data_IF_690202926038
#
_entry.id   IF_690202926038
#
_cell.length_a   1.000
_cell.length_b   1.000
_cell.length_c   1.000
_cell.angle_alpha   90.00
_cell.angle_beta   90.00
_cell.angle_gamma   90.00
#
_symmetry.space_group_name_H-M   'P 1'
#
loop_
_entity.id
_entity.type
_entity.pdbx_description
1 polymer ?
#
# COMPACT_ATOMS: atom_id res chain seq x y z
N UNK A 1 -10.01 31.22 -32.83
CA UNK A 1 -10.52 31.55 -31.46
C UNK A 1 -11.20 30.49 -31.48
N UNK A 2 -10.93 29.25 -30.54
CA UNK A 2 -11.93 28.19 -30.19
C UNK A 2 -13.11 28.80 -29.48
N UNK A 3 -14.29 28.69 -30.45
CA UNK A 3 -15.62 29.32 -29.84
C UNK A 3 -16.32 28.19 -29.22
N UNK A 4 -17.15 28.48 -28.09
CA UNK A 4 -17.72 27.31 -27.31
C UNK A 4 -18.11 26.18 -28.16
N UNK A 5 -18.01 25.19 -28.30
CA UNK A 5 -18.61 23.88 -28.55
C UNK A 5 -18.54 23.39 -30.06
N UNK A 6 -17.46 23.75 -30.65
CA UNK A 6 -16.57 23.36 -31.71
C UNK A 6 -15.12 22.67 -31.52
N UNK A 7 -14.78 21.60 -30.54
CA UNK A 7 -13.76 21.23 -30.00
C UNK A 7 -13.21 20.02 -30.89
N UNK A 8 -14.26 19.11 -31.26
CA UNK A 8 -13.93 17.79 -31.59
C UNK A 8 -13.19 17.48 -32.98
N UNK A 9 -12.82 18.39 -34.18
CA UNK A 9 -12.19 18.19 -35.24
C UNK A 9 -10.80 19.46 -35.16
N UNK A 10 -10.77 20.00 -34.09
CA UNK A 10 -9.58 21.09 -34.29
C UNK A 10 -8.20 20.72 -32.93
N UNK A 11 -8.34 19.39 -32.44
CA UNK A 11 -7.41 19.09 -31.48
C UNK A 11 -7.68 18.00 -31.69
N UNK A 12 -6.69 16.77 -31.39
CA UNK A 12 -6.34 15.43 -31.41
C UNK A 12 -6.47 14.80 -29.80
N UNK A 13 -6.63 13.73 -29.38
CA UNK A 13 -7.18 13.67 -28.29
C UNK A 13 -5.59 13.54 -27.38
N UNK A 14 -4.19 13.24 -28.23
CA UNK A 14 -2.78 13.07 -28.21
C UNK A 14 -2.75 14.42 -27.37
N UNK A 15 -3.27 15.59 -27.86
CA UNK A 15 -2.83 16.91 -28.16
C UNK A 15 -3.76 17.96 -26.95
N UNK A 16 -4.68 16.85 -26.34
CA UNK A 16 -5.66 17.19 -25.20
C UNK A 16 -5.16 16.41 -24.07
N UNK A 17 -4.73 15.55 -24.15
CA UNK A 17 -3.34 14.92 -22.89
C UNK A 17 -2.41 15.90 -22.71
N UNK A 18 -1.94 16.18 -23.87
CA UNK A 18 -0.55 16.99 -23.41
C UNK A 18 -0.70 18.33 -22.56
N UNK A 19 -1.83 18.90 -23.05
CA UNK A 19 -2.16 19.66 -22.85
C UNK A 19 -2.67 20.05 -21.75
N UNK A 20 -3.87 19.05 -21.34
CA UNK A 20 -4.19 18.77 -19.72
C UNK A 20 -2.87 18.89 -18.72
N UNK A 21 -1.44 17.85 -19.19
CA UNK A 21 -0.40 17.79 -18.53
C UNK A 21 0.40 19.28 -18.10
N UNK A 22 0.11 19.63 -19.09
CA UNK A 22 0.87 21.25 -18.89
C UNK A 22 -0.01 21.98 -18.02
N UNK A 23 -1.32 21.83 -18.27
CA UNK A 23 -2.36 22.86 -17.45
C UNK A 23 -2.38 22.42 -16.07
N UNK A 24 -1.84 20.93 -14.87
CA UNK A 24 -1.81 20.14 -14.10
C UNK A 24 -3.66 19.59 -13.79
N UNK A 25 -4.11 19.91 -15.25
CA UNK A 25 -6.34 19.37 -15.34
C UNK A 25 -6.10 18.23 -16.15
N UNK A 26 -5.96 17.02 -14.96
CA UNK A 26 -6.42 15.19 -15.24
C UNK A 26 -7.64 15.22 -15.93
N UNK A 27 -7.42 14.95 -17.46
CA UNK A 27 -8.30 15.01 -18.28
C UNK A 27 -9.57 13.29 -17.81
N UNK A 28 -8.88 12.98 -17.26
CA UNK A 28 -9.59 11.38 -16.85
C UNK A 28 -9.91 11.65 -15.08
N UNK A 29 -9.99 12.50 -14.94
CA UNK A 29 -10.63 12.69 -13.76
C UNK A 29 -11.91 12.08 -13.61
N UNK A 30 -12.17 10.24 -13.31
CA UNK A 30 -13.27 9.95 -12.93
C UNK A 30 -13.49 10.68 -11.79
N UNK A 31 -14.49 11.27 -11.27
CA UNK A 31 -14.60 11.84 -10.13
C UNK A 31 -15.60 10.82 -9.17
N UNK A 32 -14.94 9.18 -8.80
CA UNK A 32 -15.96 8.47 -8.44
C UNK A 32 -16.10 9.18 -7.07
N UNK A 33 -17.24 9.73 -6.64
CA UNK A 33 -17.88 10.18 -5.35
C UNK A 33 -17.71 8.69 -4.27
N UNK A 34 -16.82 8.91 -3.08
CA UNK A 34 -16.78 8.05 -2.65
C UNK A 34 -17.88 7.79 -1.67
N UNK A 35 -18.58 6.21 -1.97
CA UNK A 35 -18.92 5.61 -0.78
C UNK A 35 -18.83 4.96 0.14
N UNK A 36 -19.32 5.40 1.32
CA UNK A 36 -19.26 4.89 2.96
C UNK A 36 -19.91 3.59 2.94
N UNK A 37 -19.17 2.37 2.42
CA UNK A 37 -19.73 1.43 2.68
C UNK A 37 -18.89 0.90 4.24
N UNK A 38 -19.27 -0.55 4.42
CA UNK A 38 -19.14 -1.27 5.72
C UNK A 38 -17.70 -1.63 5.52
N UNK A 39 -17.66 -1.85 4.71
CA UNK A 39 -15.97 -2.19 4.22
C UNK A 39 -14.88 -0.94 4.31
N UNK A 40 -15.57 -0.24 3.74
CA UNK A 40 -14.41 1.39 4.06
C UNK A 40 -14.45 1.47 5.28
N UNK A 41 -15.42 1.74 6.15
CA UNK A 41 -15.84 1.80 7.47
C UNK A 41 -14.93 0.99 8.29
N UNK A 42 -14.80 0.20 8.10
CA UNK A 42 -13.84 -1.16 8.52
C UNK A 42 -12.29 -0.85 8.42
N UNK A 43 -12.16 -0.74 7.05
CA UNK A 43 -10.44 -0.63 6.61
C UNK A 43 -9.84 1.20 7.78
N UNK A 44 -11.03 1.98 7.52
CA UNK A 44 -11.11 3.06 8.17
C UNK A 44 -10.50 3.32 9.57
N UNK A 45 -11.49 2.42 10.37
CA UNK A 45 -10.58 2.23 11.76
C UNK A 45 -9.85 1.49 11.53
N UNK A 46 -9.63 0.70 11.28
CA UNK A 46 -8.57 -0.63 11.94
C UNK A 46 -7.01 0.35 11.10
N UNK A 47 -7.01 0.97 9.88
CA UNK A 47 -6.09 2.06 9.68
C UNK A 47 -6.05 2.96 10.75
N UNK A 48 -6.81 3.78 11.22
CA UNK A 48 -6.59 4.96 11.90
C UNK A 48 -5.92 4.32 13.72
N UNK A 49 -7.00 3.21 13.67
CA UNK A 49 -6.39 2.29 14.95
C UNK A 49 -4.74 1.86 14.95
N UNK A 50 -3.90 1.16 13.71
CA UNK A 50 -2.67 0.68 13.71
C UNK A 50 -2.35 2.02 13.68
N UNK A 51 -2.15 3.69 12.61
CA UNK A 51 -2.11 4.43 12.96
C UNK A 51 -1.68 5.02 13.87
N UNK A 52 -2.67 5.71 14.84
CA UNK A 52 -2.76 5.80 16.67
C UNK A 52 -1.90 5.21 17.10
N UNK A 53 -1.71 3.63 17.61
CA UNK A 53 -1.21 3.04 18.16
C UNK A 53 0.05 2.16 18.00
N UNK A 54 0.53 2.89 16.71
CA UNK A 54 1.73 1.74 16.05
C UNK A 54 1.52 0.55 15.73
N UNK A 55 0.51 -0.18 15.78
CA UNK A 55 -0.19 -1.31 15.56
C UNK A 55 0.11 -2.50 14.20
N UNK A 56 -0.28 -3.32 14.09
CA UNK A 56 0.00 -4.11 12.69
C UNK A 56 -1.37 -5.05 12.96
N UNK A 57 -1.74 -5.02 11.72
CA UNK A 57 -3.20 -5.24 11.23
C UNK A 57 -3.33 -6.27 9.87
N UNK A 58 -4.24 -7.18 9.79
CA UNK A 58 -4.28 -7.96 8.39
C UNK A 58 -5.85 -8.51 8.07
N UNK A 59 -6.22 -7.53 7.29
CA UNK A 59 -7.85 -7.44 6.75
C UNK A 59 -7.75 -8.50 5.58
N UNK A 60 -8.32 -9.64 5.35
CA UNK A 60 -8.45 -10.86 4.13
C UNK A 60 -9.58 -11.13 4.14
N UNK A 61 -10.11 -10.92 2.70
CA UNK A 61 -11.59 -10.58 2.41
C UNK A 61 -11.34 -10.96 0.87
N UNK A 62 -12.74 -11.43 0.31
CA UNK A 62 -13.39 -11.58 -0.87
C UNK A 62 -12.57 -10.51 -1.93
N UNK A 63 -12.43 -10.49 -3.36
CA UNK A 63 -12.62 -9.90 -4.37
C UNK A 63 -13.27 -8.62 -4.53
N UNK A 64 -13.03 -7.52 -5.39
CA UNK A 64 -14.16 -6.90 -5.42
C UNK A 64 -14.88 -5.93 -4.47
N UNK A 65 -14.52 -6.00 -2.88
CA UNK A 65 -15.17 -5.60 -2.25
C UNK A 65 -15.45 -3.88 -1.82
N UNK A 66 -13.80 -3.44 -2.29
CA UNK A 66 -13.65 -2.36 -2.25
C UNK A 66 -12.02 -1.98 -1.96
N UNK A 67 -11.28 -2.96 -1.28
CA UNK A 67 -10.25 -2.78 -0.28
C UNK A 67 -9.48 -2.07 -1.04
N UNK A 68 -9.29 -1.73 -2.46
CA UNK A 68 -7.97 -1.20 -2.99
C UNK A 68 -8.06 0.43 -3.46
N UNK A 69 -9.67 0.38 -3.07
CA UNK A 69 -10.29 1.96 -3.59
C UNK A 69 -9.97 2.33 -1.86
N UNK A 70 -10.34 2.03 -1.11
CA UNK A 70 -10.53 2.20 0.51
C UNK A 70 -8.78 2.54 1.02
N UNK A 71 -8.02 1.85 0.36
CA UNK A 71 -6.95 1.84 0.73
C UNK A 71 -6.01 3.35 0.32
N UNK A 72 -6.24 3.47 -1.54
CA UNK A 72 -6.06 4.34 -2.21
C UNK A 72 -6.73 5.84 -1.55
N UNK A 73 -7.91 5.70 -1.30
CA UNK A 73 -8.68 6.85 -0.71
C UNK A 73 -7.49 7.18 1.01
N UNK A 74 -7.52 6.59 1.75
CA UNK A 74 -6.70 6.88 3.00
C UNK A 74 -5.13 7.06 2.73
N UNK A 75 -4.90 6.56 1.89
CA UNK A 75 -3.43 7.14 1.66
C UNK A 75 -3.42 8.20 0.83
N UNK A 76 -4.50 9.14 0.25
CA UNK A 76 -4.42 10.66 -0.20
C UNK A 76 -5.06 11.49 1.01
N UNK A 77 -5.84 11.31 2.25
CA UNK A 77 -6.44 12.08 2.92
C UNK A 77 -6.12 12.14 3.99
N UNK A 78 -5.50 10.79 4.75
CA UNK A 78 -4.30 11.01 5.82
C UNK A 78 -2.96 11.15 6.00
N UNK A 79 -2.21 11.90 6.60
CA UNK A 79 -1.34 12.61 6.82
C UNK A 79 -0.62 11.39 6.97
N UNK A 80 0.74 11.09 6.18
CA UNK A 80 1.97 9.98 6.68
C UNK A 80 0.79 8.78 6.39
N UNK A 81 0.23 8.41 5.80
CA UNK A 81 -0.32 7.26 5.24
C UNK A 81 0.29 6.77 4.10
N UNK A 82 1.10 5.68 3.90
CA UNK A 82 1.32 5.32 2.82
C UNK A 82 1.01 3.71 1.51
N UNK A 83 0.54 4.20 0.53
CA UNK A 83 0.31 2.58 -0.06
C UNK A 83 0.80 2.56 -1.01
N UNK A 84 1.16 0.76 -0.89
CA UNK A 84 2.00 0.17 -1.65
C UNK A 84 0.85 -0.87 -2.48
N UNK A 85 1.50 -1.02 -3.54
CA UNK A 85 0.69 -2.37 -3.66
C UNK A 85 1.41 -3.40 -4.62
N UNK A 86 1.57 -4.66 -3.94
CA UNK A 86 2.64 -5.44 -4.09
C UNK A 86 2.26 -6.28 -5.29
N UNK A 87 1.48 -6.24 -6.10
CA UNK A 87 1.45 -6.56 -7.37
C UNK A 87 2.40 -6.56 -8.32
N UNK A 88 3.28 -5.05 -8.14
CA UNK A 88 3.59 -4.57 -9.15
C UNK A 88 5.56 -4.31 -8.33
N UNK A 89 5.47 -4.89 -6.94
CA UNK A 89 6.66 -5.38 -6.14
C UNK A 89 7.24 -6.36 -5.51
N UNK A 90 6.51 -7.77 -5.94
CA UNK A 90 6.34 -8.56 -5.37
C UNK A 90 8.01 -9.26 -4.94
N UNK A 91 9.00 -8.62 -5.39
CA UNK A 91 10.07 -9.14 -5.04
C UNK A 91 10.75 -8.06 -3.76
N UNK A 92 11.81 -8.68 -3.21
CA UNK A 92 12.74 -7.97 -2.06
C UNK A 92 12.99 -6.72 -2.51
N UNK A 93 13.76 -6.58 -3.74
CA UNK A 93 14.45 -5.71 -4.44
C UNK A 93 13.53 -4.54 -4.56
N UNK A 94 12.26 -4.96 -5.26
CA UNK A 94 11.25 -4.05 -5.73
C UNK A 94 10.71 -3.14 -4.64
N UNK A 95 10.30 -4.18 -4.16
CA UNK A 95 9.47 -3.61 -2.76
C UNK A 95 10.53 -3.38 -1.70
N UNK A 96 11.55 -2.87 -1.17
CA UNK A 96 12.27 -2.21 -0.50
C UNK A 96 12.05 -0.74 -1.20
N UNK A 97 12.54 -0.52 -2.40
CA UNK A 97 12.12 0.49 -3.46
C UNK A 97 10.96 1.17 -3.83
N UNK A 98 9.99 0.39 -3.66
CA UNK A 98 8.64 0.80 -3.26
C UNK A 98 8.35 1.76 -2.21
N UNK A 99 8.95 0.95 -0.90
CA UNK A 99 8.83 1.51 0.37
C UNK A 99 9.17 2.27 0.24
N UNK A 100 10.44 2.73 0.34
CA UNK A 100 11.61 4.13 0.27
C UNK A 100 10.99 5.30 -0.30
N UNK A 101 10.49 5.32 -1.90
CA UNK A 101 9.85 6.08 -2.50
C UNK A 101 8.42 6.28 -2.13
N UNK A 102 7.53 5.67 -1.47
CA UNK A 102 6.65 6.06 -0.87
C UNK A 102 6.54 6.87 0.77
N UNK A 103 7.36 6.77 1.33
CA UNK A 103 7.62 7.36 2.14
C UNK A 103 8.77 8.95 1.90
N UNK A 104 8.99 9.14 0.73
CA UNK A 104 10.08 10.28 0.08
C UNK A 104 11.15 9.52 0.17
N UNK A 105 12.09 8.75 0.70
CA UNK A 105 13.41 8.18 0.71
C UNK A 105 13.88 8.24 -0.95
N UNK A 106 15.04 8.33 -1.02
CA UNK A 106 15.52 8.15 -1.90
C UNK A 106 15.73 6.54 -2.28
N UNK A 107 15.43 6.01 -3.71
CA UNK A 107 15.23 4.85 -3.81
C UNK A 107 16.57 4.35 -4.39
N UNK A 108 17.79 4.72 -5.08
CA UNK A 108 18.82 4.83 -5.06
C UNK A 108 19.81 4.43 -4.32
N UNK A 109 21.10 3.57 -4.42
CA UNK A 109 22.03 3.12 -3.79
C UNK A 109 22.07 2.22 -3.34
N UNK A 110 23.07 1.27 -2.71
CA UNK A 110 22.29 -0.33 -2.07
C UNK A 110 21.65 -0.54 -1.41
N UNK A 111 20.50 -1.91 -1.43
CA UNK A 111 19.69 -2.22 -0.64
C UNK A 111 19.62 -1.98 0.71
N UNK A 112 21.10 -2.02 1.34
CA UNK A 112 20.63 -1.98 2.48
C UNK A 112 20.80 -0.39 2.84
N UNK A 113 21.61 0.75 2.22
CA UNK A 113 21.27 1.63 2.39
C UNK A 113 19.75 2.15 2.28
N UNK A 114 19.39 2.03 0.82
CA UNK A 114 17.62 2.12 0.78
C UNK A 114 17.16 1.49 2.29
N UNK A 115 16.87 0.69 2.61
CA UNK A 115 16.06 0.05 3.78
C UNK A 115 16.07 0.71 4.88
N UNK A 116 17.85 1.06 5.45
CA UNK A 116 18.18 2.00 6.92
C UNK A 116 17.32 3.28 6.45
N UNK A 117 17.98 3.61 5.72
CA UNK A 117 16.85 4.83 5.44
C UNK A 117 15.08 5.29 5.43
N UNK A 118 14.30 4.42 4.40
CA UNK A 118 13.60 4.30 4.96
C UNK A 118 12.40 3.77 6.44
N UNK A 119 13.66 3.14 7.10
CA UNK A 119 13.50 2.77 8.63
C UNK A 119 13.26 3.64 9.36
N UNK A 120 14.45 4.68 9.42
CA UNK A 120 14.91 5.91 9.72
C UNK A 120 14.04 7.03 9.31
N UNK A 121 12.91 7.08 8.20
CA UNK A 121 12.29 7.75 8.01
C UNK A 121 10.91 7.83 8.42
N UNK A 122 10.41 6.26 8.70
CA UNK A 122 8.84 6.05 9.23
C UNK A 122 9.14 6.44 10.71
N UNK A 123 10.65 6.03 11.70
CA UNK A 123 10.67 6.05 13.18
C UNK A 123 10.79 7.61 13.42
N UNK A 124 11.05 8.72 12.25
CA UNK A 124 10.90 10.04 12.94
C UNK A 124 9.46 10.44 12.23
N UNK A 125 8.71 10.11 10.99
CA UNK A 125 7.58 10.74 11.28
C UNK A 125 6.28 10.44 12.19
N UNK A 126 5.15 11.49 12.53
CA UNK A 126 4.40 11.13 13.43
C UNK A 126 3.64 10.41 13.06
N UNK A 127 3.14 9.49 13.90
CA UNK A 127 2.30 8.31 13.44
C UNK A 127 2.01 7.85 12.23
N UNK A 128 3.19 7.21 11.41
CA UNK A 128 3.66 6.73 10.15
C UNK A 128 2.33 5.84 10.58
N UNK A 129 1.86 5.41 8.70
CA UNK A 129 1.14 4.01 8.28
C UNK A 129 1.26 3.72 7.08
N UNK A 130 2.04 1.82 7.10
CA UNK A 130 2.21 1.70 5.92
C UNK A 130 0.94 0.80 5.14
N UNK A 131 0.30 0.87 4.22
CA UNK A 131 -0.67 0.30 3.72
C UNK A 131 -0.48 -0.75 2.70
N UNK A 132 -0.15 -2.19 2.72
CA UNK A 132 0.19 -3.08 1.86
C UNK A 132 -0.93 -3.54 1.03
N UNK A 133 -1.59 -3.40 0.06
CA UNK A 133 -2.23 -3.87 -0.97
C UNK A 133 -2.07 -5.15 -1.46
N UNK A 134 -2.57 -5.98 -2.04
CA UNK A 134 -2.54 -7.57 -2.05
C UNK A 134 -1.13 -8.22 -2.09
N UNK A 135 -1.08 -8.07 -0.62
CA UNK A 135 0.06 -8.76 0.32
C UNK A 135 0.40 -10.31 -0.30
N UNK A 136 -1.23 -10.81 -0.87
CA UNK A 136 -0.68 -12.32 -1.30
C UNK A 136 0.54 -12.68 -2.74
N UNK A 137 0.56 -11.33 -3.01
CA UNK A 137 1.21 -11.52 -4.19
C UNK A 137 3.06 -11.23 -3.80
N UNK A 138 3.52 -11.27 -2.53
CA UNK A 138 4.71 -10.97 -2.34
C UNK A 138 5.08 -12.13 -2.20
N UNK A 139 6.34 -11.97 -2.63
CA UNK A 139 7.30 -13.59 -2.24
C UNK A 139 7.44 -14.05 -0.91
N UNK A 140 8.57 -15.10 -0.75
CA UNK A 140 8.72 -15.26 1.16
C UNK A 140 9.94 -14.41 1.17
N UNK A 141 10.96 -13.82 0.58
CA UNK A 141 11.96 -12.95 0.75
C UNK A 141 11.35 -11.57 1.32
N UNK A 142 9.85 -11.31 0.28
CA UNK A 142 9.18 -9.93 1.06
C UNK A 142 8.79 -9.72 1.74
N UNK A 143 8.22 -11.14 2.34
CA UNK A 143 7.55 -11.35 3.72
C UNK A 143 8.74 -11.25 4.92
N UNK A 144 9.52 -11.89 4.51
CA UNK A 144 10.81 -11.85 5.54
C UNK A 144 11.34 -9.98 6.02
N UNK A 145 11.34 -9.60 4.71
CA UNK A 145 12.30 -7.90 4.56
C UNK A 145 10.49 -7.28 5.49
N UNK A 146 9.72 -7.74 4.96
CA UNK A 146 8.20 -6.56 6.00
C UNK A 146 8.48 -7.04 7.32
N UNK A 147 9.10 -8.34 7.90
CA UNK A 147 9.12 -8.47 9.23
C UNK A 147 10.06 -7.94 9.93
N UNK A 148 11.07 -7.77 8.76
CA UNK A 148 11.90 -6.62 9.29
C UNK A 148 12.19 -5.74 9.66
N UNK A 149 11.28 -5.17 8.59
CA UNK A 149 10.65 -3.18 8.45
C UNK A 149 9.87 -3.48 10.37
N UNK A 150 9.07 -4.31 9.99
CA UNK A 150 8.17 -4.41 10.88
C UNK A 150 9.10 -4.11 12.72
N UNK A 151 9.71 -5.29 12.55
CA UNK A 151 11.31 -4.86 13.97
C UNK A 151 11.90 -3.93 14.02
N UNK A 152 12.03 -3.09 12.54
CA UNK A 152 13.19 -1.87 13.12
C UNK A 152 11.59 -0.43 13.16
N UNK A 153 10.80 -0.72 12.90
CA UNK A 153 10.15 0.58 12.82
C UNK A 153 8.87 0.08 14.35
N UNK A 154 9.14 -0.94 15.26
CA UNK A 154 8.24 -1.39 16.72
C UNK A 154 7.62 0.19 17.17
N UNK A 155 6.87 0.21 17.68
CA UNK A 155 5.96 1.25 18.29
C UNK A 155 6.42 2.94 18.03
N UNK A 156 6.52 2.82 16.41
CA UNK A 156 6.65 3.88 15.75
C UNK A 156 5.61 4.06 14.67
N UNK A 157 5.62 3.08 14.17
CA UNK A 157 4.76 2.63 12.22
C UNK A 157 3.36 1.75 12.70
N UNK A 158 2.59 1.99 12.08
CA UNK A 158 1.48 1.14 11.29
C UNK A 158 1.92 0.49 10.89
N UNK A 159 1.43 -0.94 10.71
CA UNK A 159 1.33 -1.69 9.67
C UNK A 159 0.11 -2.34 8.68
N UNK A 160 -0.28 -2.32 7.97
CA UNK A 160 -1.55 -2.83 7.58
C UNK A 160 -1.17 -3.50 6.27
N UNK A 161 -1.67 -4.98 6.22
CA UNK A 161 -2.03 -5.84 4.99
C UNK A 161 -3.14 -6.10 4.75
N UNK A 162 -3.63 -6.01 3.19
CA UNK A 162 -4.99 -6.62 2.84
C UNK A 162 -4.11 -7.34 1.88
N UNK A 163 -5.20 -8.96 1.40
CA UNK A 163 -5.82 -9.24 0.55
C UNK A 163 -6.99 -10.13 -0.16
N UNK A 164 -6.48 -10.99 -0.40
CA UNK A 164 -7.80 -12.19 -0.91
C UNK A 164 -7.20 -13.60 -0.31
N UNK A 165 -7.51 -14.53 -1.59
CA UNK A 165 -7.23 -15.91 -1.09
C UNK A 165 -6.16 -16.36 -1.24
N UNK A 166 -5.17 -15.73 -1.87
CA UNK A 166 -3.51 -15.21 -1.98
C UNK A 166 -3.03 -15.27 -0.66
N UNK A 167 -3.82 -14.32 0.18
CA UNK A 167 -2.83 -14.16 1.34
C UNK A 167 -3.46 -15.39 2.02
N UNK A 168 -5.01 -15.89 1.98
CA UNK A 168 -5.30 -16.61 3.11
C UNK A 168 -4.44 -18.10 2.90
N UNK A 169 -4.38 -17.91 1.57
CA UNK A 169 -3.71 -19.53 1.37
C UNK A 169 -2.03 -19.34 2.16
N UNK A 170 -1.60 -18.95 1.79
CA UNK A 170 -0.38 -18.32 2.64
C UNK A 170 -0.16 -18.21 4.09
N UNK A 171 -1.41 -18.28 4.84
CA UNK A 171 -1.49 -18.30 6.52
C UNK A 171 -2.27 -19.63 6.59
N UNK A 172 -2.86 -20.34 5.73
CA UNK A 172 -2.99 -21.81 5.79
C UNK A 172 -1.88 -22.68 5.70
N UNK A 173 -1.27 -22.12 5.12
CA UNK A 173 0.20 -22.93 4.66
C UNK A 173 0.99 -23.18 6.21
N UNK A 174 1.30 -22.99 6.84
CA UNK A 174 1.78 -22.77 8.48
C UNK A 174 2.17 -23.82 9.03
N UNK A 175 2.50 -24.86 7.93
CA UNK A 175 3.24 -26.16 7.97
C UNK A 175 5.06 -25.91 7.17
N UNK A 176 5.75 -25.12 7.69
CA UNK A 176 6.79 -24.85 7.08
C UNK A 176 7.69 -26.16 7.35
N UNK A 177 8.46 -26.26 6.16
CA UNK A 177 9.17 -27.57 6.30
C UNK A 177 10.86 -27.42 7.17
N UNK A 178 11.30 -28.07 8.03
CA UNK A 178 12.43 -27.80 9.06
C UNK A 178 13.50 -26.66 8.53
N UNK A 179 13.69 -25.89 7.69
CA UNK A 179 14.61 -25.14 6.91
C UNK A 179 13.73 -23.59 7.08
N UNK A 180 13.13 -23.48 6.67
CA UNK A 180 11.80 -22.04 6.35
C UNK A 180 10.82 -21.63 7.38
N UNK A 181 10.98 -20.60 7.89
CA UNK A 181 10.14 -20.55 9.55
C UNK A 181 8.95 -20.01 8.69
N UNK A 182 7.57 -20.54 9.57
CA UNK A 182 6.15 -20.76 9.05
C UNK A 182 5.94 -19.49 8.79
N UNK A 183 4.92 -19.23 7.63
CA UNK A 183 3.77 -18.39 7.40
C UNK A 183 2.80 -17.75 8.92
N UNK A 184 2.71 -18.72 9.31
CA UNK A 184 1.99 -18.39 10.41
C UNK A 184 2.64 -17.72 11.76
N UNK A 185 4.37 -18.27 11.67
CA UNK A 185 5.06 -17.16 12.37
C UNK A 185 5.41 -15.93 11.88
N UNK A 186 5.26 -15.72 10.66
CA UNK A 186 5.60 -14.09 9.86
C UNK A 186 4.51 -13.54 10.17
N UNK A 187 3.34 -14.01 10.28
CA UNK A 187 1.99 -13.42 10.15
C UNK A 187 1.36 -13.43 11.59
N UNK A 188 1.79 -13.84 13.02
CA UNK A 188 1.82 -13.84 14.19
C UNK A 188 2.39 -12.27 14.82
N UNK A 189 2.53 -11.42 13.65
CA UNK A 189 2.98 -10.07 14.31
C UNK A 189 1.70 -9.15 14.40
N UNK A 190 1.07 -9.71 13.15
CA UNK A 190 0.05 -9.07 12.32
C UNK A 190 -1.77 -9.64 13.30
N UNK A 191 -2.50 -8.69 14.03
CA UNK A 191 -3.88 -9.23 14.15
C UNK A 191 -4.47 -9.41 12.68
N UNK A 192 -4.88 -10.33 13.12
CA UNK A 192 -6.40 -10.72 11.76
C UNK A 192 -7.15 -10.72 12.55
N UNK A 193 -8.50 -10.07 11.57
CA UNK A 193 -9.99 -9.92 11.87
C UNK A 193 -9.95 -11.33 10.24
N UNK A 194 -10.44 -12.83 11.34
CA UNK A 194 -11.01 -13.32 10.03
C UNK A 194 -12.44 -13.20 10.30
N UNK A 195 -12.89 -13.42 8.95
CA UNK A 195 -14.31 -13.49 8.82
C UNK A 195 -14.36 -14.43 7.75
#
# INVERSE_FOLDING_TARGET
>A
GLKKGDTDKKISPGKWLELGRQLGVSLNERNWNMARTDVFNMIEEDVLFCKEFSKSMMFVDECAIGKTYSARYLSRTLKNCFYIDATQCRQERTLIRAIAKAVGGEPEGTLEEIKESAKYILNILPHPIVIIDEAGALSYSSLLLLHEFWNGTQDCCGWYLMGADGLRTKLQKGKGTSKKQSYKELFSRFSSKYN
#
